data_IF_240447155116
#
_entry.id   IF_240447155116
#
_cell.length_a   1.000
_cell.length_b   1.000
_cell.length_c   1.000
_cell.angle_alpha   90.00
_cell.angle_beta   90.00
_cell.angle_gamma   90.00
#
_symmetry.space_group_name_H-M   'P 1'
#
loop_
_entity.id
_entity.type
_entity.pdbx_description
1 polymer ?
#
# COMPACT_ATOMS: atom_id res chain seq x y z
N UNK A 1 13.65 -14.55 6.27
CA UNK A 1 13.85 -13.20 5.89
C UNK A 1 12.41 -12.69 6.08
N UNK A 2 11.88 -11.23 6.20
CA UNK A 2 10.51 -10.83 6.29
C UNK A 2 10.21 -10.40 5.03
N UNK A 3 8.89 -10.36 4.46
CA UNK A 3 7.75 -10.07 3.78
C UNK A 3 6.85 -9.55 3.88
N UNK A 4 6.29 -8.94 3.26
CA UNK A 4 5.30 -7.90 3.42
C UNK A 4 4.23 -9.11 2.74
N UNK A 5 2.85 -9.15 3.74
CA UNK A 5 1.97 -10.53 3.44
C UNK A 5 0.98 -9.57 3.16
N UNK A 6 0.46 -9.23 1.54
CA UNK A 6 -0.39 -8.33 0.90
C UNK A 6 -2.05 -9.43 1.26
N UNK A 7 -2.51 -8.54 2.09
CA UNK A 7 -3.79 -9.25 1.98
C UNK A 7 -4.90 -9.30 0.50
N UNK A 8 -5.78 -10.35 0.49
CA UNK A 8 -6.39 -10.06 -1.21
C UNK A 8 -7.26 -8.91 -1.51
N UNK A 9 -7.69 -8.55 -0.80
CA UNK A 9 -8.54 -7.31 -1.48
C UNK A 9 -8.97 -6.76 0.02
N UNK A 10 -9.27 -5.28 -0.39
CA UNK A 10 -9.97 -4.47 0.41
C UNK A 10 -10.74 -4.61 1.61
N UNK A 11 -11.79 -5.52 1.21
CA UNK A 11 -12.30 -5.88 2.47
C UNK A 11 -12.15 -6.75 3.14
N UNK A 12 -11.01 -8.03 3.11
CA UNK A 12 -10.28 -8.25 3.97
C UNK A 12 -9.24 -7.61 4.98
N UNK A 13 -8.68 -6.87 4.38
CA UNK A 13 -8.01 -5.54 5.01
C UNK A 13 -8.49 -4.72 5.97
N UNK A 14 -10.07 -4.61 5.44
CA UNK A 14 -10.60 -3.55 6.22
C UNK A 14 -11.34 -4.74 7.75
N UNK A 15 -11.44 -5.82 7.32
CA UNK A 15 -12.56 -6.66 8.50
C UNK A 15 -11.33 -7.24 9.31
N UNK A 16 -10.10 -7.49 9.39
CA UNK A 16 -8.79 -7.06 9.56
C UNK A 16 -8.29 -6.11 10.64
N UNK A 17 -8.85 -5.28 10.61
CA UNK A 17 -8.57 -3.49 11.08
C UNK A 17 -9.93 -3.23 11.96
N UNK A 18 -10.71 -4.21 12.29
CA UNK A 18 -12.29 -3.62 12.90
C UNK A 18 -11.81 -3.28 13.91
N UNK A 19 -10.78 -3.71 14.70
CA UNK A 19 -10.43 -3.49 15.96
C UNK A 19 -9.64 -2.30 16.42
N UNK A 20 -9.28 -1.48 15.31
CA UNK A 20 -8.74 -0.44 15.22
C UNK A 20 -6.97 -0.26 15.95
N UNK A 21 -6.72 -1.30 15.92
CA UNK A 21 -5.41 -2.08 16.03
C UNK A 21 -4.45 -1.64 14.80
N UNK A 22 -4.66 -1.88 13.87
CA UNK A 22 -4.14 -1.40 12.21
C UNK A 22 -4.87 -0.69 11.31
N UNK A 23 -4.29 -0.03 10.53
CA UNK A 23 -5.39 0.56 9.12
C UNK A 23 -5.30 0.09 7.85
N UNK A 24 -5.85 -0.21 6.88
CA UNK A 24 -6.16 -0.80 5.52
C UNK A 24 -4.67 0.25 4.97
N UNK A 25 -4.28 -0.45 4.01
CA UNK A 25 -3.27 0.50 2.90
C UNK A 25 -3.02 -0.25 1.79
N UNK A 26 -3.61 0.93 0.75
CA UNK A 26 -3.52 0.11 -0.56
C UNK A 26 -2.09 0.66 -0.98
N UNK A 27 -1.31 -0.30 -1.68
CA UNK A 27 -0.39 -0.17 -2.58
C UNK A 27 -0.97 -0.14 -4.01
N UNK A 28 -0.78 0.79 -4.79
CA UNK A 28 -1.04 0.88 -6.18
C UNK A 28 -0.04 1.22 -6.80
N UNK A 29 0.42 0.40 -8.09
CA UNK A 29 1.35 -0.03 -9.12
C UNK A 29 1.04 -0.49 -9.64
N UNK A 30 1.87 -0.13 -11.07
CA UNK A 30 2.27 -0.69 -12.58
C UNK A 30 3.11 -1.75 -12.89
N UNK A 31 2.69 -2.46 -13.49
CA UNK A 31 3.83 -3.37 -13.95
C UNK A 31 5.31 -2.78 -14.71
N UNK A 32 4.91 -2.31 -15.75
CA UNK A 32 5.88 -1.08 -16.36
C UNK A 32 6.59 -0.48 -15.77
N UNK A 33 5.81 0.40 -14.84
CA UNK A 33 6.09 1.48 -14.24
C UNK A 33 7.50 1.39 -13.17
N UNK A 34 8.44 1.99 -13.46
CA UNK A 34 9.94 2.37 -13.15
C UNK A 34 9.86 2.56 -11.64
N UNK A 35 9.41 3.33 -11.12
CA UNK A 35 8.90 3.51 -10.10
C UNK A 35 8.44 2.86 -9.11
N UNK A 36 7.11 1.84 -9.51
CA UNK A 36 6.65 1.06 -8.54
C UNK A 36 7.84 -0.39 -9.04
N UNK A 37 8.32 -0.49 -10.05
CA UNK A 37 9.24 -1.82 -9.80
C UNK A 37 10.26 -1.73 -8.77
N UNK A 38 10.67 0.04 -8.80
CA UNK A 38 11.80 0.37 -7.71
C UNK A 38 11.45 -0.24 -6.37
N UNK A 39 10.12 0.78 -6.41
CA UNK A 39 9.31 0.54 -4.62
C UNK A 39 9.09 -0.77 -4.04
N UNK A 40 9.01 -2.03 -5.52
CA UNK A 40 8.40 -3.67 -5.23
C UNK A 40 10.09 -4.18 -4.74
N UNK A 41 10.77 -3.62 -5.42
CA UNK A 41 12.30 -4.10 -5.41
C UNK A 41 13.88 -3.68 -4.34
N UNK A 42 13.35 -2.73 -3.79
CA UNK A 42 14.34 -2.15 -2.74
C UNK A 42 13.80 -1.03 -1.65
N UNK A 43 12.23 -0.88 -1.71
CA UNK A 43 11.88 -0.53 -0.27
C UNK A 43 11.12 -1.55 0.47
N UNK A 44 9.88 -1.88 -0.28
CA UNK A 44 9.48 -3.05 0.62
C UNK A 44 10.03 -4.41 0.23
N UNK A 45 11.26 -4.19 0.62
CA UNK A 45 12.59 -5.50 0.68
C UNK A 45 13.10 -4.85 1.84
N UNK A 46 12.94 -3.68 2.35
CA UNK A 46 13.56 -2.98 3.32
C UNK A 46 13.28 -3.34 4.73
N UNK A 47 13.54 -4.47 5.98
CA UNK A 47 13.59 -5.07 6.92
C UNK A 47 12.64 -3.75 7.99
N UNK A 48 13.30 -2.48 8.00
CA UNK A 48 12.45 -1.44 8.38
C UNK A 48 10.99 -1.12 8.32
N UNK A 49 11.16 -1.18 6.83
CA UNK A 49 9.71 -0.62 5.58
C UNK A 49 8.78 -2.08 6.50
N UNK A 50 9.17 -3.22 5.97
CA UNK A 50 8.52 -4.17 6.13
C UNK A 50 8.32 -4.40 7.84
N UNK A 51 8.64 -4.32 8.64
CA UNK A 51 8.21 -3.75 9.85
C UNK A 51 7.14 -2.93 10.12
N UNK A 52 7.45 -1.60 10.15
CA UNK A 52 6.67 -0.26 9.64
C UNK A 52 5.49 -0.91 9.53
N UNK A 53 4.96 -1.30 7.97
CA UNK A 53 3.93 -1.29 7.15
C UNK A 53 3.49 -3.08 8.08
N UNK A 54 3.87 -3.95 8.37
CA UNK A 54 3.02 -5.10 9.01
C UNK A 54 2.03 -4.65 10.48
N UNK A 55 3.26 -3.78 11.21
CA UNK A 55 2.77 -3.35 12.47
C UNK A 55 1.80 -2.58 12.48
N UNK A 56 1.45 -1.64 11.41
CA UNK A 56 0.57 -0.31 11.35
C UNK A 56 -0.39 -0.66 10.22
N UNK A 57 -0.13 -1.72 9.63
CA UNK A 57 -1.38 -1.95 8.56
C UNK A 57 -1.94 -3.67 8.40
N UNK A 58 -2.80 -2.77 7.45
CA UNK A 58 -3.23 -4.05 6.79
C UNK A 58 -3.19 -4.14 5.42
N UNK A 59 -1.73 -4.16 4.70
CA UNK A 59 -1.64 -4.10 2.60
C UNK A 59 -1.96 -4.67 2.04
N UNK A 60 -2.69 -4.36 0.96
CA UNK A 60 -2.80 -5.01 -0.29
C UNK A 60 -2.43 -4.42 -1.25
N UNK A 61 -2.35 -5.28 -2.08
CA UNK A 61 -1.17 -4.81 -3.54
C UNK A 61 -2.53 -4.69 -4.80
N UNK A 62 -2.56 -3.08 -5.17
CA UNK A 62 -3.32 -3.35 -6.67
C UNK A 62 -2.65 -2.67 -7.93
N UNK A 63 -2.94 -3.55 -8.91
CA UNK A 63 -2.35 -3.22 -10.17
C UNK A 63 -3.66 -2.52 -10.91
N UNK A 64 -2.83 -0.89 -10.83
CA UNK A 64 -4.07 -0.11 -11.73
C UNK A 64 -4.26 -0.58 -12.68
N UNK A 65 -3.62 -1.68 -13.95
CA UNK A 65 -4.12 -1.65 -14.83
C UNK A 65 -5.19 -3.03 -14.67
N UNK A 66 -5.38 -4.12 -13.69
CA UNK A 66 -6.73 -5.17 -13.17
C UNK A 66 -7.21 -4.38 -12.63
N UNK A 67 -7.32 -3.26 -11.95
CA UNK A 67 -8.77 -2.97 -10.82
C UNK A 67 -8.66 -1.41 -11.20
N UNK A 68 -8.85 -1.16 -12.00
CA UNK A 68 -9.23 0.20 -12.99
C UNK A 68 -10.41 0.85 -11.99
N UNK A 69 -11.07 0.70 -11.24
CA UNK A 69 -12.55 0.80 -10.75
C UNK A 69 -11.71 1.53 -9.33
N UNK A 70 -11.44 0.46 -8.65
CA UNK A 70 -10.30 0.85 -7.44
C UNK A 70 -9.65 2.36 -7.72
N UNK A 71 -8.98 1.95 -8.72
CA UNK A 71 -7.64 3.13 -8.96
C UNK A 71 -8.35 4.49 -9.12
N UNK A 72 -9.77 4.33 -9.81
CA UNK A 72 -10.89 5.48 -9.87
C UNK A 72 -11.43 5.73 -8.79
N UNK A 73 -11.74 5.02 -7.78
CA UNK A 73 -12.28 5.35 -6.56
C UNK A 73 -11.63 6.02 -5.63
N UNK A 74 -9.93 5.84 -5.49
CA UNK A 74 -8.88 7.07 -5.06
C UNK A 74 -8.39 7.62 -5.82
N UNK A 75 -8.81 8.49 -6.88
CA UNK A 75 -7.90 9.00 -7.73
C UNK A 75 -6.88 8.95 -8.36
N UNK A 76 -6.14 7.92 -8.44
CA UNK A 76 -4.97 7.43 -8.73
C UNK A 76 -4.54 7.84 -10.17
N UNK A 77 -3.58 8.83 -9.89
CA UNK A 77 -3.05 9.54 -11.36
C UNK A 77 -1.38 9.06 -11.41
N UNK A 78 -0.91 8.88 -10.74
CA UNK A 78 0.51 8.14 -10.60
C UNK A 78 1.02 7.44 -9.49
N UNK A 79 1.95 6.46 -10.19
CA UNK A 79 2.26 5.12 -9.28
C UNK A 79 3.58 5.18 -9.01
N UNK A 80 4.29 4.58 -8.23
CA UNK A 80 3.81 4.39 -6.99
C UNK A 80 3.03 5.19 -6.33
N UNK A 81 1.88 3.83 -5.49
CA UNK A 81 0.85 5.37 -4.79
C UNK A 81 0.63 4.53 -3.66
N UNK A 82 0.58 5.05 -2.50
CA UNK A 82 0.07 4.04 -0.86
C UNK A 82 -1.04 5.29 -0.37
N UNK A 83 -1.99 4.85 -0.37
CA UNK A 83 -3.31 5.55 0.43
C UNK A 83 -3.64 4.42 1.88
N UNK A 84 -3.78 5.28 2.92
CA UNK A 84 -3.81 4.98 4.30
C UNK A 84 -5.70 4.86 4.31
N UNK A 85 -6.33 4.20 4.82
CA UNK A 85 -7.78 4.23 4.90
C UNK A 85 -8.27 3.98 6.51
N UNK A 86 -9.48 4.59 6.81
CA UNK A 86 -10.20 4.73 7.80
C UNK A 86 -10.54 3.27 7.27
N UNK A 87 -11.70 3.16 8.86
CA UNK A 87 -11.40 1.13 9.28
C UNK A 87 -13.22 1.57 8.23
N UNK A 88 -13.52 2.56 7.63
CA UNK A 88 -15.05 2.22 6.26
C UNK A 88 -14.24 2.26 4.85
N UNK A 89 -13.15 2.44 5.01
CA UNK A 89 -12.12 2.37 3.58
C UNK A 89 -12.16 3.63 2.83
N UNK A 90 -12.28 4.86 3.95
CA UNK A 90 -11.72 6.20 3.03
C UNK A 90 -10.76 6.70 3.38
N UNK A 91 -9.99 7.27 2.63
CA UNK A 91 -9.01 7.57 2.19
C UNK A 91 -8.34 8.61 3.50
N UNK A 92 -7.49 8.53 4.29
CA UNK A 92 -6.74 9.34 5.46
C UNK A 92 -5.63 10.29 4.80
N UNK A 93 -4.69 9.20 4.06
CA UNK A 93 -3.43 9.45 3.76
C UNK A 93 -3.33 9.01 2.52
N UNK A 94 -2.54 9.86 2.06
CA UNK A 94 -1.53 9.22 0.41
C UNK A 94 -0.32 9.69 0.55
N UNK A 95 0.28 8.92 -0.32
CA UNK A 95 1.63 9.07 -0.65
C UNK A 95 1.89 8.81 -2.37
N UNK A 96 2.17 9.79 -2.92
CA UNK A 96 2.27 9.66 -4.53
C UNK A 96 3.62 9.48 -4.94
N UNK A 97 4.29 8.38 -5.68
CA UNK A 97 5.98 8.59 -6.19
C UNK A 97 6.67 7.57 -5.58
N UNK A 98 7.53 7.45 -6.20
CA UNK A 98 8.81 6.78 -5.50
C UNK A 98 9.25 7.40 -4.29
N UNK A 99 9.39 6.25 -3.33
CA UNK A 99 9.64 7.01 -2.04
C UNK A 99 11.37 5.82 -1.43
N UNK A 100 12.17 6.94 -1.02
CA UNK A 100 13.55 6.06 -0.19
C UNK A 100 12.94 5.08 0.49
N UNK A 101 13.55 4.12 1.30
CA UNK A 101 13.73 3.41 2.74
C UNK A 101 13.60 4.32 3.75
N UNK A 102 14.58 4.92 3.54
CA UNK A 102 14.81 6.32 4.79
C UNK A 102 13.53 7.17 4.91
N UNK A 103 12.94 7.46 3.88
CA UNK A 103 11.84 8.50 3.73
C UNK A 103 10.17 7.67 3.96
N UNK A 104 10.18 6.44 4.25
CA UNK A 104 8.83 5.61 4.47
C UNK A 104 8.76 5.43 6.06
N UNK A 105 9.83 5.50 6.56
CA UNK A 105 9.88 4.78 7.88
C UNK A 105 10.69 5.90 8.36
N UNK A 106 9.65 6.49 9.65
CA UNK A 106 10.32 7.89 10.65
C UNK A 106 11.72 7.51 11.45
#
# INVERSE_FOLDING_TARGET
MSRITFRKNLTESILETKDGSRLPMLFFFRQDCEGSKKMLNEVLTDEKVITAIERETAPIMVDIEKDQELARRFKIEWTPAFVICDEGGNALERLEGYLPAEDFVP
#
